data_IF_960022539554
#
_entry.id   IF_960022539554
#
_cell.length_a   1.000
_cell.length_b   1.000
_cell.length_c   1.000
_cell.angle_alpha   90.00
_cell.angle_beta   90.00
_cell.angle_gamma   90.00
#
_symmetry.space_group_name_H-M   'P 1'
#
loop_
_entity.id
_entity.type
_entity.pdbx_description
1 polymer ?
#
# COMPACT_ATOMS: atom_id res chain seq x y z
N UNK A 1 32.83 11.65 6.27
CA UNK A 1 32.96 12.97 6.69
C UNK A 1 32.20 13.34 5.42
N UNK A 2 31.20 14.81 5.52
CA UNK A 2 30.46 15.18 4.55
C UNK A 2 31.29 16.13 4.03
N UNK A 3 31.11 16.36 2.34
CA UNK A 3 32.55 17.23 1.94
C UNK A 3 32.20 19.04 2.05
N UNK A 4 32.65 19.84 2.82
CA UNK A 4 32.85 21.28 2.94
C UNK A 4 31.48 21.87 2.18
N UNK A 5 31.09 21.50 0.62
CA UNK A 5 30.08 22.29 0.29
C UNK A 5 28.69 21.83 0.23
N UNK A 6 29.22 20.59 0.85
CA UNK A 6 27.73 19.78 1.24
C UNK A 6 27.18 20.40 2.59
N UNK A 7 27.95 20.57 3.55
CA UNK A 7 27.69 20.90 4.81
C UNK A 7 27.47 22.37 4.78
N UNK A 8 28.09 23.22 3.97
CA UNK A 8 27.72 24.77 3.38
C UNK A 8 26.07 25.14 2.71
N UNK A 9 25.49 23.99 1.75
CA UNK A 9 24.37 23.72 1.45
C UNK A 9 23.56 23.17 1.99
N UNK A 10 23.66 22.39 3.37
CA UNK A 10 22.36 21.73 4.17
C UNK A 10 22.18 23.07 5.09
N UNK A 11 23.92 23.85 5.92
CA UNK A 11 23.45 25.22 6.43
C UNK A 11 22.26 26.06 6.07
N UNK A 12 22.46 26.09 4.64
CA UNK A 12 21.75 27.44 3.55
C UNK A 12 20.39 27.04 4.15
N UNK A 13 19.41 25.21 4.34
CA UNK A 13 18.00 24.93 4.36
C UNK A 13 18.07 25.32 5.71
N UNK A 14 18.38 25.18 6.75
CA UNK A 14 18.43 25.49 7.83
C UNK A 14 17.92 26.95 8.69
N UNK A 15 18.70 27.85 7.93
CA UNK A 15 17.64 29.12 7.73
C UNK A 15 16.42 29.42 7.41
N UNK A 16 15.66 28.66 6.70
CA UNK A 16 14.39 28.85 6.23
C UNK A 16 13.30 27.80 7.91
N UNK A 17 13.89 27.20 8.99
CA UNK A 17 13.43 26.98 9.77
C UNK A 17 12.76 28.92 10.85
N UNK A 18 13.70 29.73 10.73
CA UNK A 18 13.56 30.77 11.23
C UNK A 18 12.29 32.02 10.80
N UNK A 19 12.03 31.50 9.62
CA UNK A 19 11.04 32.22 8.74
C UNK A 19 9.67 32.15 9.15
N UNK A 20 9.16 31.24 10.11
CA UNK A 20 8.22 30.83 10.72
C UNK A 20 7.69 31.67 11.52
N UNK A 21 8.50 32.26 12.90
CA UNK A 21 8.98 32.89 13.65
C UNK A 21 8.54 34.53 13.84
N UNK A 22 8.70 35.27 12.68
CA UNK A 22 8.89 36.92 12.71
C UNK A 22 7.62 37.59 11.70
N UNK A 23 6.51 37.34 11.70
CA UNK A 23 5.81 38.02 11.40
C UNK A 23 4.68 38.75 11.78
N UNK A 24 4.62 39.36 13.10
CA UNK A 24 3.70 40.40 13.61
C UNK A 24 3.62 41.48 12.78
N UNK A 25 2.27 41.39 12.79
CA UNK A 25 1.14 42.89 12.34
C UNK A 25 1.57 43.33 10.83
N UNK A 26 0.09 43.36 10.61
CA UNK A 26 -0.04 44.50 9.45
C UNK A 26 0.09 43.73 8.03
N UNK A 27 -1.11 43.48 6.92
CA UNK A 27 -1.23 43.81 5.98
C UNK A 27 -0.89 42.26 4.73
N UNK A 28 -1.85 42.10 4.30
CA UNK A 28 -1.86 40.63 3.52
C UNK A 28 -0.86 40.82 2.49
N UNK A 29 -0.31 39.70 2.25
CA UNK A 29 0.70 38.80 1.39
C UNK A 29 0.53 39.73 0.06
N UNK A 30 1.54 39.47 -0.67
CA UNK A 30 1.22 40.28 -1.78
C UNK A 30 1.73 38.87 -2.89
N UNK A 31 0.63 39.26 -4.04
CA UNK A 31 1.11 38.77 -5.68
C UNK A 31 2.39 37.84 -5.45
N UNK A 32 3.57 38.69 -5.47
CA UNK A 32 5.08 38.16 -5.28
C UNK A 32 5.34 36.91 -4.35
N UNK A 33 4.70 37.32 -3.03
CA UNK A 33 4.83 36.27 -2.13
C UNK A 33 4.27 34.82 -2.54
N UNK A 34 3.26 34.66 -3.32
CA UNK A 34 3.09 33.27 -4.01
C UNK A 34 3.61 32.62 -4.81
N UNK A 35 4.12 33.58 -6.15
CA UNK A 35 5.38 32.76 -6.35
C UNK A 35 6.48 32.38 -6.41
N UNK A 36 6.92 32.94 -5.00
CA UNK A 36 7.90 32.87 -4.14
C UNK A 36 8.13 31.69 -3.21
N UNK A 37 6.62 31.27 -2.48
CA UNK A 37 6.70 29.85 -2.20
C UNK A 37 5.86 29.22 -2.94
N UNK A 38 5.45 29.36 -3.91
CA UNK A 38 5.16 28.18 -5.40
C UNK A 38 6.77 27.95 -5.96
N UNK A 39 7.68 28.67 -5.95
CA UNK A 39 8.81 28.27 -6.03
C UNK A 39 9.66 27.64 -5.50
N UNK A 40 9.73 28.21 -4.29
CA UNK A 40 10.31 26.97 -2.94
C UNK A 40 9.37 25.60 -3.00
N UNK A 41 8.02 25.35 -2.79
CA UNK A 41 7.61 24.35 -2.89
C UNK A 41 8.53 23.23 -4.20
N UNK A 42 8.24 23.83 -5.20
CA UNK A 42 9.08 23.36 -5.91
C UNK A 42 10.18 22.93 -6.10
N UNK A 43 11.39 23.91 -5.73
CA UNK A 43 12.33 23.88 -5.52
C UNK A 43 12.75 22.15 -4.04
N UNK A 44 11.84 22.72 -2.72
CA UNK A 44 12.05 21.39 -2.19
C UNK A 44 11.50 20.05 -2.73
N UNK A 45 10.40 19.81 -3.35
CA UNK A 45 9.88 18.65 -4.31
C UNK A 45 11.24 18.45 -5.03
N UNK A 46 12.10 19.05 -5.94
CA UNK A 46 13.13 18.55 -6.82
C UNK A 46 14.09 18.05 -6.28
N UNK A 47 14.26 18.79 -5.03
CA UNK A 47 15.78 18.59 -4.32
C UNK A 47 15.63 17.47 -3.39
N UNK A 48 14.02 17.17 -3.22
CA UNK A 48 13.66 15.70 -2.54
C UNK A 48 14.07 14.44 -3.85
N UNK A 49 13.10 14.99 -5.19
CA UNK A 49 13.50 13.29 -5.67
C UNK A 49 14.73 13.49 -6.19
N UNK A 50 15.81 14.43 -6.45
CA UNK A 50 17.35 14.54 -6.67
C UNK A 50 18.01 13.18 -5.71
N UNK A 51 17.55 13.97 -4.55
CA UNK A 51 18.22 12.98 -2.87
C UNK A 51 17.45 11.42 -3.00
N UNK A 52 16.34 11.52 -3.23
CA UNK A 52 15.67 10.21 -3.36
C UNK A 52 16.44 9.34 -4.27
N UNK A 53 16.22 9.25 -5.32
CA UNK A 53 16.67 8.76 -6.79
C UNK A 53 18.40 8.70 -7.72
N UNK A 54 18.86 9.88 -7.21
CA UNK A 54 20.50 9.67 -7.12
C UNK A 54 21.07 9.46 -6.54
N UNK A 55 21.19 9.85 -5.08
CA UNK A 55 21.75 9.78 -4.36
C UNK A 55 20.96 8.62 -3.35
N UNK A 56 19.93 8.55 -2.99
CA UNK A 56 19.51 7.15 -2.23
C UNK A 56 19.09 7.94 -0.39
N UNK A 57 19.46 9.04 -0.49
CA UNK A 57 19.36 9.65 0.59
C UNK A 57 17.84 9.86 1.08
N UNK A 58 17.05 9.36 1.64
CA UNK A 58 15.93 9.11 2.34
C UNK A 58 15.52 10.47 3.02
N UNK A 59 16.88 10.05 4.32
CA UNK A 59 16.91 11.34 5.40
C UNK A 59 16.32 12.53 5.11
N UNK A 60 17.69 13.22 3.91
CA UNK A 60 17.70 14.59 3.75
C UNK A 60 16.59 14.36 2.69
N UNK A 61 16.12 13.79 2.02
CA UNK A 61 15.05 13.95 1.20
C UNK A 61 13.15 13.76 1.65
N UNK A 62 12.89 13.14 3.11
CA UNK A 62 11.88 13.33 3.46
C UNK A 62 12.08 14.62 4.47
N UNK A 63 13.12 15.31 4.69
CA UNK A 63 12.95 17.00 5.22
C UNK A 63 12.47 17.65 4.22
N UNK A 64 13.12 17.72 3.01
CA UNK A 64 12.47 18.52 1.79
C UNK A 64 11.37 18.30 1.80
N UNK A 65 10.89 16.79 1.11
CA UNK A 65 9.31 16.48 0.81
C UNK A 65 8.43 17.40 2.53
N UNK A 66 8.95 17.20 3.47
CA UNK A 66 8.42 17.39 4.84
C UNK A 66 7.64 19.14 4.92
N UNK A 67 8.91 19.98 4.31
CA UNK A 67 9.22 21.38 4.34
C UNK A 67 8.02 21.53 3.46
N UNK A 68 7.89 21.28 2.32
CA UNK A 68 7.22 21.43 0.60
C UNK A 68 5.51 21.12 1.56
N UNK A 69 5.03 19.61 1.99
CA UNK A 69 3.67 19.91 2.69
C UNK A 69 3.55 20.93 3.16
N UNK A 70 4.50 21.24 4.38
CA UNK A 70 3.75 21.96 5.59
C UNK A 70 3.79 23.42 5.01
N UNK A 71 4.74 23.75 3.96
CA UNK A 71 4.21 24.80 3.06
C UNK A 71 3.19 25.39 2.59
N UNK A 72 2.66 24.09 1.51
CA UNK A 72 1.64 23.98 0.96
C UNK A 72 0.65 24.26 2.08
N UNK A 73 0.35 23.11 3.21
CA UNK A 73 -0.65 23.45 3.96
C UNK A 73 -1.00 24.67 4.45
N UNK A 74 0.36 25.24 4.69
CA UNK A 74 0.63 27.09 5.68
C UNK A 74 -0.34 27.59 4.06
N UNK A 75 0.24 27.68 3.00
CA UNK A 75 -0.51 28.45 2.09
C UNK A 75 -1.64 28.41 1.65
N UNK A 76 -2.43 27.34 2.04
CA UNK A 76 -3.75 26.83 1.86
C UNK A 76 -4.64 27.30 2.77
N UNK A 77 -4.01 27.57 4.08
CA UNK A 77 -4.84 27.96 4.92
C UNK A 77 -4.86 29.88 5.23
N UNK A 78 -3.99 29.80 4.58
CA UNK A 78 -3.28 31.72 4.43
C UNK A 78 -4.46 32.11 3.28
N UNK A 79 -4.46 31.42 2.22
CA UNK A 79 -5.33 31.98 0.76
C UNK A 79 -6.13 30.95 0.36
N UNK A 80 -7.45 30.74 1.43
CA UNK A 80 -8.54 29.62 1.07
C UNK A 80 -9.49 30.04 -0.29
N UNK A 81 -9.71 28.93 -0.84
CA UNK A 81 -10.43 29.24 -2.03
C UNK A 81 -9.50 29.35 -3.35
N UNK A 82 -8.35 29.77 -3.47
CA UNK A 82 -7.53 29.98 -4.48
C UNK A 82 -6.69 28.62 -5.54
N UNK A 83 -7.20 27.85 -4.70
CA UNK A 83 -6.72 26.32 -5.86
C UNK A 83 -7.33 26.63 -7.51
N UNK A 84 -7.80 27.71 -7.86
CA UNK A 84 -8.65 27.66 -9.13
C UNK A 84 -7.99 29.21 -9.70
N UNK A 85 -7.30 29.17 -10.52
CA UNK A 85 -7.30 29.99 -11.53
C UNK A 85 -5.79 30.05 -12.23
N UNK A 86 -4.64 29.90 -11.48
CA UNK A 86 -2.98 30.38 -12.04
C UNK A 86 -2.56 28.86 -11.35
N UNK A 87 -1.24 29.23 -12.42
CA UNK A 87 0.41 27.77 -12.17
C UNK A 87 0.51 28.00 -11.07
N UNK A 88 0.37 29.10 -9.94
CA UNK A 88 0.68 29.13 -8.44
C UNK A 88 -0.56 28.53 -7.08
N UNK A 89 -1.42 28.62 -7.96
CA UNK A 89 -3.23 27.58 -7.38
C UNK A 89 -2.75 26.41 -7.74
N UNK A 90 -2.33 25.74 -8.58
CA UNK A 90 -2.00 24.32 -8.90
C UNK A 90 -1.43 23.82 -7.82
N UNK A 91 -0.31 24.42 -7.30
CA UNK A 91 0.39 23.63 -6.13
C UNK A 91 -0.36 23.97 -4.94
N UNK A 92 -1.21 24.15 -4.76
CA UNK A 92 -2.15 24.44 -3.58
C UNK A 92 -3.10 23.55 -3.86
N UNK A 93 -3.38 22.80 -4.69
CA UNK A 93 -4.76 22.06 -5.04
C UNK A 93 -4.60 20.33 -4.09
N UNK A 94 -5.33 20.14 -3.74
CA UNK A 94 -5.49 18.71 -2.91
C UNK A 94 -4.71 17.83 -2.85
N UNK A 95 -5.00 18.10 -4.83
CA UNK A 95 -4.30 16.13 -5.44
C UNK A 95 -3.07 16.47 -5.26
N UNK A 96 -2.31 17.97 -5.39
CA UNK A 96 -0.92 17.99 -5.30
C UNK A 96 -0.30 18.00 -4.15
N UNK A 97 -1.11 18.85 -2.87
CA UNK A 97 -0.55 18.30 -1.71
C UNK A 97 -0.49 16.57 -1.20
N UNK A 98 -1.45 15.90 -1.54
CA UNK A 98 -1.53 14.32 -1.63
C UNK A 98 -0.35 13.79 -2.43
N UNK A 99 -0.23 14.04 -3.21
CA UNK A 99 1.46 13.67 -4.19
C UNK A 99 2.38 13.99 -3.26
N UNK A 100 2.74 15.24 -2.69
CA UNK A 100 4.24 15.56 -1.67
C UNK A 100 3.90 14.62 -0.92
N UNK A 101 2.98 14.41 0.27
CA UNK A 101 2.71 13.90 1.39
C UNK A 101 2.76 11.91 0.76
N UNK A 102 2.27 11.84 -0.59
CA UNK A 102 3.06 10.23 -0.58
C UNK A 102 4.29 9.68 -0.73
N UNK A 103 5.51 11.18 -1.07
CA UNK A 103 6.74 10.96 -1.20
C UNK A 103 7.26 11.09 0.15
N UNK A 104 6.40 12.10 1.14
CA UNK A 104 7.45 11.66 2.28
C UNK A 104 6.43 10.42 3.32
N UNK A 105 5.48 9.80 2.50
CA UNK A 105 5.39 8.51 2.83
C UNK A 105 5.89 6.99 2.74
N UNK A 106 6.56 7.26 1.39
CA UNK A 106 7.58 6.25 0.70
C UNK A 106 9.06 6.59 1.26
N UNK A 107 9.47 7.98 1.81
CA UNK A 107 11.00 8.28 2.47
C UNK A 107 10.53 7.61 3.72
N UNK A 108 9.51 7.62 4.39
CA UNK A 108 9.57 6.99 5.97
C UNK A 108 9.28 5.32 5.80
N UNK A 109 8.96 4.88 5.03
CA UNK A 109 8.80 3.41 4.66
C UNK A 109 10.14 2.68 4.22
N UNK A 110 10.73 3.41 3.33
CA UNK A 110 11.73 3.00 2.89
C UNK A 110 13.38 3.43 4.39
N UNK A 111 13.13 4.29 4.92
CA UNK A 111 13.86 3.89 5.98
C UNK A 111 13.71 3.06 7.22
N UNK A 112 12.03 2.88 7.34
CA UNK A 112 12.02 1.98 8.33
C UNK A 112 12.45 0.78 7.58
N UNK A 113 11.86 0.15 6.59
CA UNK A 113 12.89 -0.62 6.29
C UNK A 113 14.40 -1.25 6.16
N UNK A 114 14.81 -0.05 5.74
CA UNK A 114 16.73 0.49 5.39
C UNK A 114 16.70 0.23 7.34
N UNK A 115 16.16 0.41 8.52
CA UNK A 115 16.94 0.45 9.54
C UNK A 115 17.53 -0.77 10.12
N UNK A 116 18.77 -0.39 10.56
CA UNK A 116 19.31 -1.61 10.92
C UNK A 116 18.57 -2.75 12.68
N UNK A 117 17.89 -1.51 13.66
CA UNK A 117 17.21 -1.85 14.28
C UNK A 117 15.70 -1.51 14.22
N UNK A 118 15.24 -1.78 14.66
CA UNK A 118 12.99 -2.28 14.80
C UNK A 118 13.19 -0.46 15.16
N UNK A 119 11.99 -0.02 13.77
CA UNK A 119 11.49 1.71 14.45
C UNK A 119 10.99 1.84 15.34
N UNK A 120 11.06 2.44 16.25
CA UNK A 120 9.92 2.48 17.64
C UNK A 120 8.71 2.48 17.20
N UNK A 121 7.57 2.49 17.82
CA UNK A 121 6.62 2.50 17.65
C UNK A 121 5.54 3.99 17.42
N UNK A 122 6.43 4.71 17.99
CA UNK A 122 5.93 6.35 16.89
C UNK A 122 6.02 6.09 15.83
N UNK A 123 7.39 5.77 14.81
CA UNK A 123 7.56 5.80 13.51
C UNK A 123 6.31 5.03 12.86
N UNK A 124 5.78 3.61 12.95
CA UNK A 124 4.91 3.12 12.67
C UNK A 124 3.54 3.93 12.63
N UNK A 125 2.74 4.55 14.03
CA UNK A 125 1.66 5.05 13.70
C UNK A 125 2.03 6.50 12.99
N UNK A 126 2.82 6.95 13.43
CA UNK A 126 3.04 8.81 12.14
C UNK A 126 2.87 7.93 10.16
N UNK A 127 3.54 6.73 10.11
CA UNK A 127 3.59 5.83 8.89
C UNK A 127 2.33 5.34 8.77
N UNK A 128 0.86 4.71 9.60
CA UNK A 128 -0.15 4.56 9.60
C UNK A 128 -1.02 5.90 9.59
N UNK A 129 -1.06 6.66 10.32
CA UNK A 129 -2.32 8.04 10.41
C UNK A 129 -1.66 8.85 9.12
N UNK A 130 -0.63 8.90 8.26
CA UNK A 130 0.10 9.58 7.04
C UNK A 130 -0.90 8.79 6.12
N UNK A 131 -0.92 7.28 5.78
CA UNK A 131 -1.04 6.56 5.08
C UNK A 131 -3.12 6.47 4.84
N UNK A 132 -3.78 6.82 6.00
CA UNK A 132 -5.15 7.02 6.24
C UNK A 132 -4.95 8.36 5.79
N UNK A 133 -4.59 9.21 6.11
CA UNK A 133 -4.69 10.37 5.78
C UNK A 133 -5.19 10.96 4.37
N UNK A 134 -3.92 10.19 3.40
CA UNK A 134 -3.79 9.96 2.49
C UNK A 134 -5.24 9.58 1.29
N UNK A 135 -5.62 8.19 1.95
CA UNK A 135 -6.79 7.69 1.71
C UNK A 135 -7.89 8.33 1.93
N UNK A 136 -8.35 8.70 3.17
CA UNK A 136 -9.33 9.72 3.33
C UNK A 136 -9.45 10.84 2.44
N UNK A 137 -8.33 11.57 2.43
CA UNK A 137 -7.92 12.71 1.00
C UNK A 137 -8.56 12.43 -0.38
N UNK A 138 -8.19 11.11 -0.45
CA UNK A 138 -8.77 10.40 -2.03
C UNK A 138 -10.37 10.23 -1.80
N UNK A 139 -10.74 10.10 -0.84
CA UNK A 139 -12.37 9.94 -0.54
C UNK A 139 -13.08 10.92 -0.64
N UNK A 140 -12.32 12.11 0.38
CA UNK A 140 -13.02 13.62 0.37
C UNK A 140 -13.32 14.67 -0.61
N UNK A 141 -11.65 14.33 -1.47
CA UNK A 141 -11.54 14.78 -2.60
C UNK A 141 -11.33 14.21 -3.65
N UNK A 142 -11.92 13.35 -4.62
CA UNK A 142 -12.04 12.80 -5.72
C UNK A 142 -11.33 13.54 -7.25
N UNK A 143 -10.92 13.08 -7.39
CA UNK A 143 -10.26 13.73 -9.01
C UNK A 143 -11.74 14.46 -9.21
N UNK A 144 -11.78 15.80 -9.67
CA UNK A 144 -13.19 16.03 -10.70
C UNK A 144 -13.13 15.72 -12.22
N UNK A 145 -11.74 14.99 -12.90
CA UNK A 145 -11.71 14.46 -13.91
C UNK A 145 -12.28 12.94 -14.24
N UNK A 146 -13.37 12.93 -14.46
CA UNK A 146 -14.27 11.45 -14.70
C UNK A 146 -13.14 10.70 -15.61
N UNK A 147 -12.72 9.53 -15.39
CA UNK A 147 -11.43 9.13 -16.56
C UNK A 147 -12.37 8.77 -17.74
N UNK A 148 -13.37 9.02 -17.90
CA UNK A 148 -14.30 8.63 -18.97
C UNK A 148 -14.29 9.59 -19.93
N UNK A 149 -14.18 11.10 -19.34
CA UNK A 149 -14.23 11.96 -20.49
C UNK A 149 -13.67 12.32 -21.45
N UNK A 150 -12.02 12.13 -21.18
CA UNK A 150 -10.93 12.06 -22.30
C UNK A 150 -9.78 11.27 -22.19
N UNK A 151 -9.23 10.52 -22.93
CA UNK A 151 -7.76 10.53 -22.27
C UNK A 151 -6.96 11.18 -21.54
N UNK A 152 -6.32 12.05 -21.49
CA UNK A 152 -5.81 13.18 -20.41
C UNK A 152 -6.53 13.00 -19.06
N UNK A 153 -7.83 12.95 -18.99
CA UNK A 153 -8.27 12.44 -17.53
C UNK A 153 -7.92 11.16 -17.43
N UNK A 154 -7.75 10.29 -17.94
CA UNK A 154 -7.14 9.14 -17.39
C UNK A 154 -5.78 9.06 -16.82
N UNK A 155 -4.71 9.67 -17.40
CA UNK A 155 -3.56 9.70 -16.97
C UNK A 155 -3.95 10.27 -15.94
N UNK A 156 -4.43 11.68 -15.59
CA UNK A 156 -4.56 12.41 -14.31
C UNK A 156 -4.96 11.70 -13.33
N UNK A 157 -6.11 10.96 -13.05
CA UNK A 157 -6.95 10.31 -12.44
C UNK A 157 -6.17 9.27 -12.29
N UNK A 158 -5.00 8.30 -12.73
CA UNK A 158 -3.99 7.00 -12.73
C UNK A 158 -3.01 7.78 -11.76
N UNK A 159 -2.25 9.42 -12.15
CA UNK A 159 -1.34 9.78 -11.58
C UNK A 159 -1.20 10.30 -10.16
N UNK A 160 -2.54 10.68 -9.84
CA UNK A 160 -3.12 11.78 -8.70
C UNK A 160 -3.99 11.09 -7.91
N UNK A 161 -4.49 10.41 -8.02
CA UNK A 161 -5.93 9.45 -7.50
C UNK A 161 -5.59 7.77 -7.25
N UNK A 162 -6.00 6.91 -8.30
CA UNK A 162 -5.75 6.13 -8.40
C UNK A 162 -3.78 4.91 -7.93
N UNK A 163 -3.29 5.17 -8.14
CA UNK A 163 -1.51 5.40 -7.53
C UNK A 163 -1.51 5.58 -6.42
N UNK A 164 -1.98 7.20 -5.94
CA UNK A 164 -1.94 7.17 -4.47
C UNK A 164 -2.51 6.43 -3.50
N UNK A 165 -3.57 6.28 -3.82
CA UNK A 165 -4.40 5.40 -2.86
C UNK A 165 -4.03 4.03 -2.71
N UNK A 166 -3.23 3.49 -3.85
CA UNK A 166 -2.66 2.22 -3.94
C UNK A 166 -1.58 2.14 -3.14
N UNK A 167 -0.71 3.46 -3.41
CA UNK A 167 0.46 3.12 -2.83
C UNK A 167 0.44 3.69 -1.36
N UNK A 168 -0.80 4.49 -1.33
CA UNK A 168 -1.26 4.27 0.63
C UNK A 168 -1.81 2.76 1.32
N UNK A 169 -2.17 2.25 0.84
CA UNK A 169 -3.02 0.59 1.02
C UNK A 169 -1.38 -0.11 0.96
N UNK A 170 -0.39 0.21 0.17
CA UNK A 170 0.63 -0.97 -0.08
C UNK A 170 1.46 -0.14 1.57
N UNK A 171 2.04 0.85 1.22
CA UNK A 171 2.18 1.41 2.96
C UNK A 171 1.60 0.75 4.19
N UNK A 172 -0.05 0.43 4.29
CA UNK A 172 -0.37 -0.05 5.24
C UNK A 172 0.12 -1.33 5.34
N UNK A 173 -0.10 -2.22 4.28
CA UNK A 173 0.18 -3.01 3.79
C UNK A 173 1.58 -4.03 4.42
N UNK A 174 2.60 -3.09 4.24
CA UNK A 174 4.08 -3.32 4.55
C UNK A 174 3.97 -3.33 5.89
N UNK A 175 3.46 -1.53 6.91
CA UNK A 175 3.42 -1.43 7.93
C UNK A 175 3.27 -2.72 8.97
N UNK A 176 1.68 -3.03 8.32
CA UNK A 176 1.08 -3.73 9.47
C UNK A 176 1.73 -5.27 9.37
N UNK A 177 2.37 -5.72 8.21
CA UNK A 177 3.80 -7.01 7.65
C UNK A 177 4.91 -7.14 9.00
N UNK A 178 5.82 -5.79 8.60
CA UNK A 178 6.09 -5.44 9.61
C UNK A 178 5.95 -5.52 10.93
N UNK A 179 5.21 -4.60 11.57
CA UNK A 179 4.24 -5.03 12.89
C UNK A 179 3.94 -6.56 13.35
N UNK A 180 3.57 -7.43 12.21
CA UNK A 180 2.95 -8.84 12.53
C UNK A 180 3.88 -9.84 12.71
N UNK A 181 5.20 -9.43 12.33
CA UNK A 181 6.08 -10.51 12.46
C UNK A 181 6.98 -9.66 13.41
N UNK A 182 7.24 -8.87 14.15
CA UNK A 182 7.32 -8.45 15.22
C UNK A 182 6.68 -8.63 16.50
N UNK A 183 4.96 -8.97 16.98
CA UNK A 183 4.41 -8.96 17.25
C UNK A 183 3.95 -10.52 17.61
N UNK A 184 4.72 -11.88 17.75
CA UNK A 184 4.61 -12.66 17.72
C UNK A 184 4.07 -13.67 19.01
N UNK A 185 2.94 -14.48 18.61
CA UNK A 185 2.65 -15.83 20.04
C UNK A 185 3.47 -17.12 19.92
N UNK A 186 3.86 -17.40 20.82
CA UNK A 186 4.14 -18.53 20.88
C UNK A 186 2.76 -19.76 21.10
N UNK A 187 2.83 -20.88 20.54
CA UNK A 187 2.36 -21.96 20.15
C UNK A 187 3.00 -23.32 20.22
N UNK A 188 2.52 -23.72 21.19
CA UNK A 188 3.82 -25.50 20.65
C UNK A 188 5.04 -24.95 20.94
N UNK A 189 5.57 -24.19 21.27
CA UNK A 189 7.22 -23.59 21.43
C UNK A 189 8.02 -23.09 20.51
N UNK A 190 6.61 -22.73 19.42
CA UNK A 190 7.11 -22.43 17.73
C UNK A 190 6.36 -21.01 17.77
N UNK A 191 6.91 -19.82 17.33
CA UNK A 191 7.05 -18.39 17.30
C UNK A 191 5.76 -18.29 16.21
N UNK A 192 4.62 -17.37 16.21
CA UNK A 192 4.20 -17.05 15.17
C UNK A 192 3.48 -15.59 14.73
N UNK A 193 3.38 -14.90 13.50
CA UNK A 193 3.01 -13.87 13.36
C UNK A 193 1.48 -13.24 13.80
N UNK A 194 1.57 -12.69 14.26
CA UNK A 194 -0.09 -12.29 14.50
C UNK A 194 -0.81 -12.09 13.42
N UNK A 195 -2.09 -12.72 13.80
CA UNK A 195 -3.04 -12.97 12.60
C UNK A 195 -3.64 -11.60 12.28
N UNK A 196 -4.12 -11.07 13.61
CA UNK A 196 -4.87 -10.10 13.73
C UNK A 196 -4.21 -8.61 12.60
N UNK A 197 -2.70 -8.91 12.77
CA UNK A 197 -2.18 -7.83 11.87
C UNK A 197 -1.58 -8.30 10.55
N UNK A 198 -1.26 -9.58 10.42
CA UNK A 198 -1.24 -10.36 9.17
C UNK A 198 -2.75 -10.30 8.55
N UNK A 199 -3.79 -10.23 8.50
CA UNK A 199 -5.47 -10.31 8.18
C UNK A 199 -5.23 -8.88 7.55
N UNK A 200 -4.70 -7.39 8.76
CA UNK A 200 -4.98 -6.06 8.06
C UNK A 200 -3.78 -6.06 7.05
N UNK A 201 -2.86 -6.58 7.14
CA UNK A 201 -1.51 -6.49 6.15
C UNK A 201 -2.13 -7.39 4.96
N UNK A 202 -2.86 -8.36 4.95
CA UNK A 202 -3.30 -8.62 3.52
C UNK A 202 -4.97 -7.97 2.39
N UNK A 203 -5.71 -7.70 3.58
CA UNK A 203 -6.92 -6.57 3.33
C UNK A 203 -6.18 -5.18 2.80
N UNK A 204 -4.95 -5.01 2.97
CA UNK A 204 -4.33 -3.60 2.54
C UNK A 204 -3.65 -4.27 1.40
N UNK A 205 -3.09 -4.95 1.12
CA UNK A 205 -2.28 -5.33 -0.15
C UNK A 205 -3.04 -5.48 -1.19
N UNK A 206 -4.32 -6.08 -1.03
CA UNK A 206 -5.50 -7.06 -2.23
C UNK A 206 -6.08 -5.07 -1.82
N UNK A 207 -6.48 -4.27 -1.52
CA UNK A 207 -7.16 -3.25 -1.71
C UNK A 207 -5.74 -2.24 -2.67
N UNK A 208 -4.60 -2.40 -2.59
CA UNK A 208 -3.80 -1.72 -3.19
C UNK A 208 -3.74 -2.32 -4.71
N UNK A 209 -4.01 -3.70 -4.67
CA UNK A 209 -3.97 -4.18 -5.73
C UNK A 209 -5.07 -3.95 -6.49
N UNK A 210 -6.23 -3.50 -6.42
CA UNK A 210 -7.41 -3.29 -6.90
C UNK A 210 -7.43 -1.67 -7.25
N UNK A 211 -6.33 -0.69 -7.11
CA UNK A 211 -6.52 0.38 -7.42
C UNK A 211 -4.96 0.64 -7.94
N UNK A 212 -4.15 -0.10 -8.17
CA UNK A 212 -3.19 0.15 -9.43
C UNK A 212 -3.56 -0.26 -10.67
N UNK A 213 -3.23 0.35 -12.02
CA UNK A 213 -3.50 -0.23 -12.93
C UNK A 213 -3.13 -1.98 -13.17
N UNK A 214 -3.53 -2.98 -14.02
CA UNK A 214 -3.15 -3.91 -14.08
C UNK A 214 -1.78 -4.09 -14.83
N UNK A 215 -1.42 -3.17 -15.49
CA UNK A 215 -0.02 -3.36 -16.21
C UNK A 215 1.08 -2.29 -15.53
N UNK A 216 0.80 -2.03 -13.79
CA UNK A 216 1.28 -1.53 -13.25
C UNK A 216 1.88 -2.68 -12.61
N UNK A 217 3.60 -2.52 -11.90
CA UNK A 217 4.29 -4.01 -11.78
C UNK A 217 4.09 -3.73 -10.25
N UNK A 218 3.62 -2.52 -9.47
CA UNK A 218 3.17 -2.91 -7.91
C UNK A 218 1.60 -3.65 -8.04
N UNK A 219 0.85 -4.21 -9.17
CA UNK A 219 -0.34 -4.32 -9.34
C UNK A 219 -0.04 -5.90 -9.13
N UNK A 220 0.96 -6.61 -9.49
CA UNK A 220 1.54 -7.86 -9.46
C UNK A 220 1.95 -8.03 -7.68
N UNK A 221 2.91 -7.34 -7.67
CA UNK A 221 3.70 -7.66 -6.28
C UNK A 221 2.63 -7.59 -5.58
N UNK A 222 1.20 -6.37 -5.09
CA UNK A 222 0.61 -6.48 -3.72
C UNK A 222 -0.19 -7.72 -4.05
N UNK A 223 -0.71 -8.33 -5.53
CA UNK A 223 -1.45 -9.41 -4.99
C UNK A 223 -0.32 -10.94 -4.65
N UNK A 224 1.15 -10.57 -5.12
CA UNK A 224 2.31 -11.57 -4.44
C UNK A 224 2.02 -11.48 -2.56
N UNK A 225 2.23 -9.97 -2.82
CA UNK A 225 2.05 -10.16 -1.23
C UNK A 225 0.81 -10.07 -0.34
N UNK A 226 -0.01 -10.09 -0.84
CA UNK A 226 -1.44 -10.53 -0.43
C UNK A 226 -1.37 -11.79 -0.35
N UNK A 227 -0.86 -12.43 -1.17
CA UNK A 227 -1.10 -13.81 -1.42
C UNK A 227 0.08 -14.92 -0.09
N UNK A 228 1.34 -14.06 0.19
CA UNK A 228 2.58 -14.52 1.35
C UNK A 228 1.65 -14.25 2.77
N UNK A 229 0.99 -13.13 2.84
CA UNK A 229 0.15 -12.43 4.34
C UNK A 229 -0.68 -13.89 4.09
N UNK A 230 -1.39 -14.30 3.35
CA UNK A 230 -2.54 -14.81 3.47
C UNK A 230 -2.28 -16.60 3.71
N UNK A 231 -1.26 -17.07 2.94
CA UNK A 231 -0.73 -18.18 3.16
C UNK A 231 -0.25 -18.79 4.72
N UNK A 232 0.55 -17.43 5.18
CA UNK A 232 1.23 -17.57 6.60
C UNK A 232 -0.31 -17.27 8.03
N UNK A 233 -1.13 -16.50 7.12
CA UNK A 233 -2.23 -16.63 8.22
C UNK A 233 -3.30 -17.80 7.87
N UNK A 234 -2.77 -18.72 7.11
CA UNK A 234 -4.09 -19.87 6.89
C UNK A 234 -4.72 -19.60 6.31
N UNK A 235 -5.94 -20.83 5.89
CA UNK A 235 -7.56 -20.10 5.71
C UNK A 235 -7.78 -19.93 4.19
N UNK A 236 -6.67 -20.27 3.48
CA UNK A 236 -6.88 -20.66 1.99
C UNK A 236 -7.07 -21.78 1.79
N UNK A 237 -8.15 -22.05 1.08
CA UNK A 237 -7.68 -23.06 -0.66
C UNK A 237 -7.34 -23.31 -1.43
N UNK A 238 -6.43 -24.29 -1.85
CA UNK A 238 -5.37 -23.85 -3.07
C UNK A 238 -6.26 -23.51 -4.33
N UNK A 239 -7.75 -23.58 -4.43
CA UNK A 239 -7.80 -22.90 -5.55
C UNK A 239 -8.05 -21.63 -5.31
N UNK A 240 -8.21 -20.91 -4.51
CA UNK A 240 -8.27 -19.71 -4.17
C UNK A 240 -6.40 -18.75 -4.72
N UNK A 241 -5.88 -20.22 -3.71
CA UNK A 241 -4.19 -19.79 -4.24
C UNK A 241 -4.02 -19.74 -5.73
N UNK A 242 -4.61 -20.43 -6.41
CA UNK A 242 -4.06 -20.42 -8.19
C UNK A 242 -5.17 -19.48 -8.70
N UNK A 243 -5.87 -19.02 -8.33
CA UNK A 243 -6.56 -18.10 -9.02
C UNK A 243 -6.06 -16.65 -8.93
N UNK A 244 -5.47 -16.37 -7.38
CA UNK A 244 -4.57 -15.34 -7.30
C UNK A 244 -3.15 -15.48 -8.03
N UNK A 245 -2.61 -16.30 -8.16
CA UNK A 245 -1.53 -16.84 -9.00
C UNK A 245 -1.61 -16.25 -10.30
N UNK A 246 -2.57 -16.95 -10.85
CA UNK A 246 -2.71 -16.25 -12.15
C UNK A 246 -3.53 -14.86 -12.55
N UNK A 247 -4.09 -14.25 -10.98
CA UNK A 247 -4.05 -12.98 -11.60
C UNK A 247 -3.08 -11.77 -11.41
N UNK A 248 -1.57 -12.61 -10.20
CA UNK A 248 -0.73 -11.68 -10.24
C UNK A 248 0.24 -12.11 -12.06
N UNK A 249 -0.05 -13.26 -12.10
CA UNK A 249 0.73 -13.27 -13.53
C UNK A 249 0.17 -12.77 -14.54
N UNK A 250 -1.58 -12.44 -14.24
CA UNK A 250 -1.47 -11.39 -15.61
C UNK A 250 -1.23 -10.64 -15.73
N UNK A 251 -1.40 -9.36 -14.31
CA UNK A 251 -0.79 -8.03 -14.14
C UNK A 251 0.59 -8.26 -14.73
N UNK A 252 1.68 -8.96 -14.16
CA UNK A 252 3.12 -9.09 -14.84
C UNK A 252 2.94 -9.43 -16.20
N UNK A 253 2.38 -9.94 -16.87
CA UNK A 253 2.21 -10.20 -18.26
C UNK A 253 2.10 -8.89 -19.24
N UNK A 254 0.71 -8.38 -18.41
CA UNK A 254 0.64 -7.27 -18.98
C UNK A 254 1.34 -6.15 -18.66
N UNK A 255 2.42 -5.65 -17.52
CA UNK A 255 3.57 -4.81 -17.25
C UNK A 255 4.71 -5.32 -18.23
N UNK A 256 4.95 -6.52 -18.43
CA UNK A 256 5.94 -6.92 -19.24
C UNK A 256 5.67 -6.72 -21.02
N UNK A 257 4.55 -6.82 -21.33
CA UNK A 257 4.26 -6.80 -22.56
C UNK A 257 4.22 -4.96 -23.00
N UNK A 258 4.33 -3.88 -22.01
CA UNK A 258 4.71 -2.70 -22.15
C UNK A 258 6.34 -2.23 -21.70
N UNK A 259 6.79 -2.83 -20.93
CA UNK A 259 8.04 -2.44 -20.30
C UNK A 259 9.28 -3.28 -20.57
N UNK A 260 8.71 -4.32 -21.04
CA UNK A 260 9.56 -5.43 -20.82
C UNK A 260 10.14 -6.27 -20.37
N UNK A 261 10.61 -7.23 -19.79
CA UNK A 261 10.51 -8.24 -18.85
C UNK A 261 11.93 -7.69 -17.80
N UNK A 262 10.97 -6.82 -16.69
CA UNK A 262 11.96 -6.47 -15.37
C UNK A 262 12.00 -8.14 -14.77
N UNK A 263 13.18 -8.68 -13.91
CA UNK A 263 13.09 -9.17 -13.12
C UNK A 263 12.47 -8.39 -11.75
N UNK A 264 11.64 -9.07 -11.65
CA UNK A 264 11.05 -8.32 -10.25
C UNK A 264 11.69 -8.91 -9.19
N UNK A 265 12.60 -8.04 -8.48
CA UNK A 265 13.55 -8.10 -7.87
C UNK A 265 12.45 -7.70 -6.28
N UNK A 266 11.73 -8.04 -6.20
CA UNK A 266 10.63 -7.55 -4.79
C UNK A 266 11.82 -7.62 -3.91
N UNK A 267 11.54 -6.37 -2.76
CA UNK A 267 12.85 -6.93 -1.59
C UNK A 267 12.47 -8.02 -0.47
N UNK A 268 11.14 -8.68 -0.86
CA UNK A 268 11.24 -10.09 -0.22
C UNK A 268 10.85 -10.86 -1.68
N UNK A 269 11.25 -11.90 -2.03
CA UNK A 269 11.17 -13.01 -3.07
C UNK A 269 9.83 -13.55 -2.42
N UNK A 270 8.27 -13.00 -2.32
CA UNK A 270 6.96 -12.87 -1.82
C UNK A 270 6.63 -14.32 -3.12
N UNK A 271 7.11 -13.62 -4.44
CA UNK A 271 6.63 -14.57 -5.49
C UNK A 271 7.55 -16.15 -5.35
N UNK A 272 8.36 -16.12 -5.16
CA UNK A 272 9.25 -17.32 -5.31
C UNK A 272 8.70 -18.20 -3.81
N UNK A 273 8.28 -17.23 -2.84
CA UNK A 273 7.94 -17.86 -1.53
C UNK A 273 6.70 -18.47 -1.98
N UNK A 274 5.75 -17.91 -2.62
CA UNK A 274 4.18 -18.48 -3.02
C UNK A 274 4.31 -19.82 -3.93
N UNK A 275 5.19 -19.27 -4.97
CA UNK A 275 5.66 -20.75 -5.70
C UNK A 275 5.97 -21.70 -5.42
N UNK A 276 6.76 -21.31 -4.94
CA UNK A 276 7.43 -22.68 -3.96
C UNK A 276 6.81 -23.45 -3.00
N UNK A 277 5.83 -22.69 -1.79
CA UNK A 277 4.67 -23.14 -1.08
C UNK A 277 4.00 -24.13 -1.77
N UNK A 278 3.21 -23.29 -2.97
CA UNK A 278 2.11 -24.13 -3.82
C UNK A 278 2.76 -25.38 -4.64
N UNK A 279 3.97 -25.45 -4.99
CA UNK A 279 4.42 -26.47 -5.40
C UNK A 279 4.25 -27.85 -4.31
N UNK A 280 5.07 -27.44 -3.37
CA UNK A 280 4.87 -28.71 -2.11
C UNK A 280 3.89 -28.69 -1.78
N UNK A 281 2.77 -28.01 -1.44
CA UNK A 281 1.23 -28.47 -1.19
C UNK A 281 1.06 -29.03 -1.76
N UNK A 282 1.39 -29.06 -3.21
CA UNK A 282 0.15 -29.84 -4.65
C UNK A 282 1.38 -31.58 -4.62
N UNK A 283 2.35 -31.23 -4.74
CA UNK A 283 2.90 -32.61 -4.74
C UNK A 283 2.92 -33.64 -3.37
N UNK A 284 2.94 -32.77 -2.23
CA UNK A 284 2.41 -33.59 -0.75
C UNK A 284 0.76 -33.96 -1.04
N UNK A 285 -0.37 -33.29 -1.31
CA UNK A 285 -1.88 -33.17 -1.59
C UNK A 285 -1.75 -34.45 -2.55
N UNK A 286 -1.19 -34.90 -3.75
CA UNK A 286 -0.81 -35.97 -4.32
C UNK A 286 -0.73 -37.55 -3.89
N UNK A 287 0.59 -37.42 -2.43
CA UNK A 287 0.94 -38.03 -1.80
C UNK A 287 -0.22 -38.50 -0.82
N UNK A 288 -0.49 -37.67 -0.22
CA UNK A 288 -1.80 -37.58 0.88
C UNK A 288 -3.05 -37.91 0.73
N UNK A 289 -3.70 -37.25 -0.38
CA UNK A 289 -5.29 -37.35 -0.17
C UNK A 289 -5.89 -38.43 -1.28
N UNK A 290 -6.36 -39.40 -0.64
CA UNK A 290 -7.52 -39.69 -1.25
C UNK A 290 -8.68 -39.00 -2.08
N UNK A 291 -8.81 -37.46 -1.51
CA UNK A 291 -9.42 -36.82 -2.25
C UNK A 291 -9.12 -35.75 -2.49
N UNK A 292 -9.81 -34.57 -3.75
CA UNK A 292 -9.37 -33.84 -4.50
C UNK A 292 -8.52 -33.02 -3.66
N UNK A 293 -7.13 -32.69 -4.24
CA UNK A 293 -6.68 -31.31 -3.87
C UNK A 293 -7.10 -29.80 -3.27
N UNK A 294 -7.94 -29.62 -4.00
CA UNK A 294 -8.56 -28.40 -4.29
C UNK A 294 -9.45 -27.76 -3.30
N UNK A 295 -9.46 -29.37 -2.00
CA UNK A 295 -10.31 -28.87 -0.73
C UNK A 295 -9.62 -28.25 0.16
N UNK A 296 -8.19 -28.85 0.56
CA UNK A 296 -6.60 -28.55 1.52
C UNK A 296 -7.18 -26.96 1.54
N UNK A 297 -7.38 -26.71 3.09
CA UNK A 297 -6.93 -25.33 3.89
C UNK A 297 -6.27 -25.25 4.51
N UNK A 298 -5.18 -23.95 4.18
CA UNK A 298 -3.91 -24.07 4.83
C UNK A 298 -3.85 -23.82 6.10
N UNK A 299 -2.78 -24.36 6.93
CA UNK A 299 -3.01 -23.85 8.52
C UNK A 299 -1.98 -22.84 8.53
N UNK A 300 -1.82 -22.27 9.66
CA UNK A 300 -0.77 -21.03 10.04
C UNK A 300 0.74 -21.48 9.78
N UNK A 301 1.33 -20.50 9.37
CA UNK A 301 3.12 -20.90 9.98
C UNK A 301 3.83 -19.82 10.64
N UNK A 302 4.70 -20.51 11.16
CA UNK A 302 5.62 -19.83 12.23
C UNK A 302 6.44 -19.56 11.72
N UNK A 303 6.90 -18.23 12.27
CA UNK A 303 8.14 -17.91 11.81
C UNK A 303 9.78 -18.72 11.71
N UNK A 304 10.12 -19.37 12.46
CA UNK A 304 10.97 -19.99 12.67
C UNK A 304 11.32 -20.97 11.02
N UNK A 305 10.05 -20.85 10.55
CA UNK A 305 10.03 -21.59 9.05
C UNK A 305 10.08 -20.45 8.13
N UNK A 306 11.43 -20.34 8.18
CA UNK A 306 11.56 -19.33 6.89
C UNK A 306 10.83 -19.98 5.43
N UNK A 307 10.92 -19.71 4.48
CA UNK A 307 10.23 -19.93 3.13
C UNK A 307 11.47 -19.96 2.13
N UNK A 308 12.77 -19.32 2.29
CA UNK A 308 13.40 -20.23 1.51
C UNK A 308 14.32 -21.47 2.04
N UNK A 309 13.84 -22.45 1.49
CA UNK A 309 14.39 -23.58 1.50
C UNK A 309 13.84 -24.76 2.13
N UNK A 310 12.98 -24.50 3.43
CA UNK A 310 12.77 -25.31 4.40
C UNK A 310 11.77 -27.11 3.51
N UNK A 311 11.87 -28.31 4.15
CA UNK A 311 10.92 -28.74 3.66
C UNK A 311 9.79 -28.95 4.70
N UNK A 312 10.26 -29.04 5.90
CA UNK A 312 9.48 -29.16 7.52
C UNK A 312 8.38 -27.99 6.80
N UNK A 313 8.07 -26.96 6.02
CA UNK A 313 7.28 -26.13 6.00
C UNK A 313 5.68 -26.68 5.93
N UNK A 314 5.82 -27.94 4.95
CA UNK A 314 4.47 -28.34 4.55
C UNK A 314 4.39 -29.45 5.79
N UNK A 315 5.39 -30.18 6.25
CA UNK A 315 4.64 -31.18 7.06
C UNK A 315 4.32 -30.48 8.32
N UNK A 316 4.39 -28.81 8.41
CA UNK A 316 4.69 -28.15 9.68
C UNK A 316 2.75 -28.21 9.48
N UNK A 317 2.39 -27.17 8.11
CA UNK A 317 0.90 -27.02 7.91
C UNK A 317 0.17 -27.96 8.09
N UNK A 318 0.36 -29.81 7.74
CA UNK A 318 -0.46 -30.67 8.01
C UNK A 318 -0.44 -31.70 8.79
N UNK A 319 0.88 -31.24 9.74
CA UNK A 319 0.56 -32.66 10.62
C UNK A 319 -0.11 -32.58 11.83
N UNK A 320 -0.28 -30.95 11.95
CA UNK A 320 -1.56 -30.48 12.80
C UNK A 320 -2.88 -31.36 12.34
N UNK A 321 -2.64 -31.81 11.53
CA UNK A 321 -4.61 -32.45 11.20
C UNK A 321 -4.62 -33.44 11.70
N UNK A 322 -3.53 -34.28 12.16
CA UNK A 322 -3.70 -35.70 13.40
C UNK A 322 -3.09 -35.36 14.82
N UNK A 323 -2.69 -34.20 15.40
CA UNK A 323 -2.94 -33.96 16.79
C UNK A 323 -4.18 -33.20 16.96
N UNK A 324 -4.32 -31.91 16.26
CA UNK A 324 -5.19 -31.25 16.47
C UNK A 324 -7.09 -31.24 16.07
N UNK A 325 -7.17 -32.88 15.51
CA UNK A 325 -8.37 -32.93 14.90
C UNK A 325 -9.23 -33.25 16.49
N UNK A 326 -8.63 -33.40 17.57
CA UNK A 326 -9.11 -32.76 19.07
C UNK A 326 -9.28 -31.62 19.53
N UNK A 327 -8.62 -30.89 18.78
CA UNK A 327 -9.00 -29.41 20.07
C UNK A 327 -9.80 -28.48 19.37
N UNK A 328 -10.25 -27.80 20.11
CA UNK A 328 -11.81 -27.18 19.94
C UNK A 328 -10.96 -26.13 19.12
N UNK A 329 -12.15 -26.59 17.98
CA UNK A 329 -11.89 -24.92 17.00
C UNK A 329 -12.74 -23.39 17.40
N UNK A 330 -12.10 -22.61 17.24
CA UNK A 330 -12.72 -21.14 18.04
C UNK A 330 -13.80 -21.26 17.24
N UNK A 331 -15.37 -20.95 17.99
CA UNK A 331 -16.54 -20.44 17.36
C UNK A 331 -16.84 -19.51 16.17
N UNK A 332 -15.58 -18.48 16.70
CA UNK A 332 -16.10 -17.02 15.41
C UNK A 332 -15.43 -17.48 14.29
N UNK A 333 -14.68 -18.78 14.07
CA UNK A 333 -14.18 -19.06 12.68
C UNK A 333 -14.77 -19.97 11.68
N UNK A 334 -15.89 -20.40 12.34
CA UNK A 334 -16.96 -21.28 12.00
C UNK A 334 -18.57 -20.62 10.85
N UNK A 335 -18.77 -20.24 9.67
CA UNK A 335 -19.74 -20.15 9.18
C UNK A 335 -20.64 -20.83 9.60
N UNK A 336 -21.90 -20.28 9.65
CA UNK A 336 -23.39 -21.27 10.18
C UNK A 336 -23.69 -22.45 9.46
N UNK A 337 -22.82 -22.77 8.09
CA UNK A 337 -23.05 -23.94 7.69
C UNK A 337 -22.14 -24.98 7.92
N UNK A 338 -21.02 -24.50 9.16
CA UNK A 338 -20.00 -25.88 10.03
C UNK A 338 -18.96 -25.87 8.35
N UNK A 339 -18.94 -24.23 7.64
CA UNK A 339 -17.78 -24.46 6.48
C UNK A 339 -16.72 -23.57 7.22
N UNK A 340 -15.67 -23.93 7.92
CA UNK A 340 -14.51 -22.85 7.85
C UNK A 340 -13.88 -21.95 6.49
N UNK A 341 -14.94 -21.25 6.64
CA UNK A 341 -14.43 -20.56 5.19
C UNK A 341 -14.18 -18.90 5.74
N UNK A 342 -12.79 -18.36 5.61
CA UNK A 342 -12.41 -17.10 5.00
C UNK A 342 -13.00 -17.17 3.86
N UNK A 343 -14.63 -16.82 3.37
CA UNK A 343 -14.98 -16.48 1.97
C UNK A 343 -14.47 -15.30 1.73
N UNK A 344 -13.52 -14.70 1.04
CA UNK A 344 -13.15 -14.20 0.92
C UNK A 344 -13.87 -13.88 -1.12
N UNK A 345 -14.88 -13.57 -0.77
CA UNK A 345 -15.66 -12.81 -1.74
C UNK A 345 -14.84 -11.63 -1.77
N UNK A 346 -14.41 -11.31 -2.48
CA UNK A 346 -13.36 -9.95 -3.23
C UNK A 346 -14.53 -9.56 -4.49
N UNK A 347 -15.51 -9.22 -3.78
CA UNK A 347 -17.06 -8.19 -4.53
C UNK A 347 -15.84 -7.10 -5.08
N UNK A 348 -15.31 -6.77 -6.40
CA UNK A 348 -14.57 -5.61 -7.27
C UNK A 348 -15.93 -4.57 -6.68
N UNK A 349 -15.87 -4.10 -6.02
CA UNK A 349 -16.48 -2.57 -5.68
C UNK A 349 -16.48 -1.38 -6.84
N UNK A 350 -16.25 -1.51 -7.85
CA UNK A 350 -16.48 -0.57 -9.21
C UNK A 350 -17.56 -0.91 -10.06
N UNK A 351 -18.44 -1.80 -10.04
CA UNK A 351 -19.12 -2.02 -11.28
C UNK A 351 -20.35 -1.72 -10.95
N UNK A 352 -21.26 -1.71 -9.14
CA UNK A 352 -22.24 -1.78 -9.15
C UNK A 352 -23.16 -0.61 -8.23
N UNK A 353 -22.29 0.32 -7.48
CA UNK A 353 -22.42 1.42 -6.72
C UNK A 353 -23.00 2.54 -7.58
N UNK A 354 -22.44 3.01 -8.95
CA UNK A 354 -22.69 3.72 -10.00
C UNK A 354 -23.80 3.55 -10.86
N UNK A 355 -24.47 2.17 -11.37
CA UNK A 355 -25.59 1.87 -12.01
C UNK A 355 -26.50 2.00 -10.75
N UNK A 356 -27.08 1.55 -9.41
CA UNK A 356 -27.73 2.06 -9.10
C UNK A 356 -28.52 3.00 -8.57
N UNK A 357 -28.14 3.79 -8.52
CA UNK A 357 -28.57 5.72 -8.26
C UNK A 357 -29.65 6.63 -9.39
N UNK A 358 -29.36 5.92 -10.67
CA UNK A 358 -30.43 6.02 -11.88
C UNK A 358 -31.81 5.20 -11.88
N UNK A 359 -32.02 4.09 -11.22
CA UNK A 359 -32.99 3.73 -11.01
C UNK A 359 -34.02 4.53 -10.13
N UNK A 360 -34.62 5.60 -10.31
CA UNK A 360 -35.85 5.83 -9.55
C UNK A 360 -36.73 6.80 -10.53
N UNK A 361 -37.64 6.02 -11.01
CA UNK A 361 -39.22 6.81 -11.60
C UNK A 361 -38.80 7.58 -13.13
N UNK A 362 -39.39 6.84 -13.78
CA UNK A 362 -39.86 7.04 -15.28
C UNK A 362 -41.45 6.02 -15.02
N UNK A 363 -42.86 6.74 -15.95
CA UNK A 363 -43.83 6.52 -15.98
C UNK A 363 -44.04 5.22 -16.56
N UNK A 364 -44.63 4.10 -15.76
CA UNK A 364 -45.63 3.16 -16.72
C UNK A 364 -46.47 4.01 -17.60
N UNK A 365 -46.16 3.15 -18.90
CA UNK A 365 -46.96 3.24 -19.97
C UNK A 365 -48.00 1.34 -20.12
N UNK A 366 -48.84 1.88 -19.56
CA UNK A 366 -49.93 0.62 -20.17
C UNK A 366 -50.02 0.69 -21.42
N UNK A 367 -49.92 -0.74 -22.50
CA UNK A 367 -50.45 -0.79 -23.40
C UNK A 367 -51.32 -2.23 -22.80
N UNK A 368 -52.79 -1.39 -22.85
CA UNK A 368 -53.43 -1.75 -23.52
C UNK A 368 -54.75 -0.55 -23.05
#
# INVERSE_FOLDING_TARGET
MLHPARQRWLKSFSTTKNYSRKQTGGTGLRLGDRDSLALTIRSDIMNGLLLELMILDYGTALDCYERASSTIEFARATWPGEDKGDAAGTSLQHTFLRGVKARVLHCKIALVLKAQEPPPDSDYAQIERLANEIVQSCDEFPSVLTPFDTPENVVHWVAFYSTIRADAHLALGLLYRARGERNTRMVDGLEYPSPVLLRKCMEHYAKAAAWFPVDDYHCGESIWYALDAGMRLGGMDLKGVDEMINRARHAEKQHSFFFGDRKITTPNNSRDSVLGMREKLFTFGKETAKTSPEKVVLKPLPLAIHMKHNPDTVNFMMRMDEEYAQAPIDPATVGPDGTVAVNLVLYVGLEDEVVKKEVKKGPSILID
#
